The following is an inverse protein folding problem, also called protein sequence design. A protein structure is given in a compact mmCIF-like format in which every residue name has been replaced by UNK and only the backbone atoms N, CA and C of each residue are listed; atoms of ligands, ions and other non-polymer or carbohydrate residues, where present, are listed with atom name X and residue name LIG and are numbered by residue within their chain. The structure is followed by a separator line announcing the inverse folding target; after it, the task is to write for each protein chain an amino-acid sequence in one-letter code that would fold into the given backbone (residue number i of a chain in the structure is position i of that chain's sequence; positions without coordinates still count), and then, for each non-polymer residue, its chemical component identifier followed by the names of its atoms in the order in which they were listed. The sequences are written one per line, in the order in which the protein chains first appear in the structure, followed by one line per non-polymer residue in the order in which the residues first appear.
data_IF_605604333264
#
_entry.id   IF_605604333264
#
_cell.length_a   1.000
_cell.length_b   1.000
_cell.length_c   1.000
_cell.angle_alpha   90.00
_cell.angle_beta   90.00
_cell.angle_gamma   90.00
#
_symmetry.space_group_name_H-M   'P 1'
#
loop_
_entity.id
_entity.type
_entity.pdbx_description
1 polymer ?
#
# COMPACT_ATOMS: atom_id res chain seq x y z
N UNK A 1 8.67 -62.92 -22.11
CA UNK A 1 8.81 -62.88 -23.58
C UNK A 1 7.67 -62.36 -24.43
N UNK A 2 7.62 -61.06 -25.03
CA UNK A 2 7.38 -60.56 -25.71
C UNK A 2 7.64 -59.02 -26.02
N UNK A 3 7.94 -58.68 -27.24
CA UNK A 3 8.72 -57.47 -27.79
C UNK A 3 8.23 -56.43 -28.28
N UNK A 4 8.93 -54.97 -28.58
CA UNK A 4 8.91 -54.33 -29.49
C UNK A 4 8.44 -52.61 -29.20
N UNK A 5 9.56 -52.24 -29.30
CA UNK A 5 10.30 -51.06 -30.26
C UNK A 5 9.68 -50.12 -31.05
N UNK A 6 10.00 -49.11 -30.99
CA UNK A 6 9.97 -48.11 -32.06
C UNK A 6 9.59 -46.73 -31.47
N UNK A 7 10.28 -45.47 -32.02
CA UNK A 7 11.19 -44.62 -32.94
C UNK A 7 11.18 -43.22 -32.90
N UNK A 8 12.24 -42.95 -32.40
CA UNK A 8 12.39 -41.01 -32.36
C UNK A 8 12.35 -40.36 -33.67
N UNK A 9 11.53 -39.39 -33.91
CA UNK A 9 12.07 -38.34 -35.09
C UNK A 9 12.02 -37.27 -34.86
N UNK A 10 12.94 -36.66 -35.13
CA UNK A 10 13.49 -35.30 -34.83
C UNK A 10 12.95 -34.64 -36.33
N UNK A 11 11.94 -33.42 -36.70
CA UNK A 11 12.44 -32.47 -38.03
C UNK A 11 12.24 -31.18 -37.74
N UNK A 12 13.05 -30.95 -37.92
CA UNK A 12 13.13 -29.07 -37.73
C UNK A 12 13.17 -28.80 -39.68
N UNK A 13 12.53 -27.66 -39.75
CA UNK A 13 12.41 -27.27 -40.92
C UNK A 13 12.42 -25.96 -41.01
N UNK A 14 13.32 -24.79 -40.87
CA UNK A 14 13.22 -23.50 -41.62
C UNK A 14 12.63 -23.18 -43.01
N UNK A 15 12.10 -22.24 -43.17
CA UNK A 15 12.40 -21.10 -44.26
C UNK A 15 11.39 -19.84 -44.59
N UNK A 16 12.29 -18.97 -44.65
CA UNK A 16 11.60 -17.49 -45.03
C UNK A 16 10.89 -17.09 -46.33
N UNK A 17 10.36 -16.00 -46.74
CA UNK A 17 10.02 -15.22 -47.30
C UNK A 17 8.17 -15.14 -47.44
N UNK A 18 7.83 -13.44 -47.44
CA UNK A 18 8.53 -11.91 -47.83
C UNK A 18 7.26 -11.57 -48.46
N UNK A 19 6.91 -10.98 -48.29
CA UNK A 19 6.10 -9.52 -49.30
C UNK A 19 6.38 -8.32 -48.95
N UNK A 20 6.92 -7.79 -50.45
CA UNK A 20 7.13 -6.62 -50.66
C UNK A 20 5.79 -5.68 -50.84
N UNK A 21 5.87 -4.50 -49.79
CA UNK A 21 5.41 -3.19 -50.67
C UNK A 21 3.83 -2.92 -51.26
N UNK A 22 3.32 -1.56 -50.66
CA UNK A 22 2.56 -1.17 -52.11
C UNK A 22 2.27 0.30 -50.90
N UNK A 23 2.62 1.60 -51.51
CA UNK A 23 2.85 2.56 -50.99
C UNK A 23 1.58 3.66 -51.94
N UNK A 24 0.13 3.94 -51.09
CA UNK A 24 -0.61 4.84 -51.58
C UNK A 24 -1.61 4.62 -52.93
N UNK A 25 -3.25 4.83 -51.81
CA UNK A 25 -4.16 5.26 -52.73
C UNK A 25 -5.45 5.87 -51.55
N UNK A 26 -5.82 7.17 -51.69
CA UNK A 26 -6.64 7.22 -51.18
C UNK A 26 -8.16 6.97 -51.07
N UNK A 27 -8.83 7.18 -49.96
CA UNK A 27 -10.25 7.90 -50.16
C UNK A 27 -11.28 7.00 -49.61
N UNK A 28 -12.09 6.86 -48.80
CA UNK A 28 -13.56 6.17 -48.40
C UNK A 28 -13.57 5.51 -46.75
N UNK A 29 -13.97 6.15 -46.44
CA UNK A 29 -14.92 6.21 -44.97
C UNK A 29 -14.52 4.36 -44.37
N UNK A 30 -13.76 4.19 -43.45
CA UNK A 30 -13.73 3.47 -42.29
C UNK A 30 -13.87 4.15 -40.66
N UNK A 31 -15.10 4.12 -40.29
CA UNK A 31 -14.76 4.61 -38.80
C UNK A 31 -14.19 4.01 -37.83
N UNK A 32 -13.03 4.59 -37.55
CA UNK A 32 -12.22 4.55 -36.38
C UNK A 32 -12.69 4.86 -34.99
N UNK A 33 -13.46 3.77 -34.80
CA UNK A 33 -13.89 3.24 -33.19
C UNK A 33 -12.45 4.10 -32.94
N UNK A 34 -12.05 4.80 -31.64
CA UNK A 34 -11.12 5.05 -31.30
C UNK A 34 -11.33 4.54 -29.70
N UNK A 35 -10.62 2.96 -30.09
CA UNK A 35 -10.43 2.54 -28.57
C UNK A 35 -9.30 3.32 -28.16
N UNK A 36 -10.32 3.95 -27.15
CA UNK A 36 -9.60 4.90 -26.24
C UNK A 36 -9.61 3.52 -25.21
N UNK A 37 -8.13 3.21 -25.53
CA UNK A 37 -7.36 3.00 -23.95
C UNK A 37 -7.42 3.60 -23.01
N UNK A 38 -8.40 3.29 -22.22
CA UNK A 38 -8.67 4.42 -21.03
C UNK A 38 -6.82 3.52 -20.25
N UNK A 39 -6.16 4.34 -20.56
CA UNK A 39 -4.92 4.39 -19.53
C UNK A 39 -5.76 4.25 -18.42
N UNK A 40 -5.80 3.10 -17.71
CA UNK A 40 -6.17 2.91 -15.98
C UNK A 40 -4.92 3.60 -15.75
N UNK A 41 -4.78 4.85 -15.00
CA UNK A 41 -3.75 5.48 -14.46
C UNK A 41 -3.82 4.54 -12.80
N UNK A 42 -3.03 3.72 -12.97
CA UNK A 42 -2.94 3.25 -11.70
C UNK A 42 -2.90 3.61 -9.98
N UNK A 43 -3.97 3.72 -9.89
CA UNK A 43 -4.33 4.70 -7.99
C UNK A 43 -2.93 4.80 -7.50
N UNK A 44 -3.02 6.06 -7.19
CA UNK A 44 -1.50 5.96 -6.13
C UNK A 44 -1.69 6.10 -5.51
N UNK A 45 -1.24 5.06 -4.26
CA UNK A 45 -1.26 4.33 -3.22
C UNK A 45 -0.46 5.96 -2.16
N UNK A 46 -1.37 6.05 -0.61
CA UNK A 46 -0.58 6.53 -0.01
C UNK A 46 0.53 5.90 1.24
N UNK A 47 1.56 6.56 0.53
CA UNK A 47 2.28 6.07 1.46
C UNK A 47 2.55 6.62 3.20
N UNK A 48 2.39 5.61 4.03
CA UNK A 48 2.45 5.57 5.48
C UNK A 48 3.70 5.01 6.46
N UNK A 49 4.13 5.58 6.88
CA UNK A 49 4.91 4.73 8.52
C UNK A 49 4.20 4.79 9.74
N UNK A 50 4.06 3.47 10.57
CA UNK A 50 3.89 3.23 11.65
C UNK A 50 4.94 3.86 12.14
N UNK A 51 5.00 4.29 13.46
CA UNK A 51 6.43 4.36 14.51
C UNK A 51 6.56 2.90 15.47
N UNK A 52 7.51 2.79 15.68
CA UNK A 52 8.54 1.54 15.87
C UNK A 52 7.86 1.18 17.17
N UNK A 53 6.81 1.93 18.31
CA UNK A 53 6.28 1.20 19.30
C UNK A 53 4.74 1.54 19.33
N UNK A 54 3.81 0.66 19.29
CA UNK A 54 3.03 0.71 19.28
C UNK A 54 2.04 0.28 20.98
N UNK A 55 0.92 0.78 21.56
CA UNK A 55 -0.12 0.59 22.49
C UNK A 55 -1.25 0.43 22.41
N UNK A 56 -1.29 -1.24 22.01
CA UNK A 56 -2.45 -1.85 21.62
C UNK A 56 -3.73 -1.65 23.22
N UNK A 57 -4.67 -1.01 22.87
CA UNK A 57 -5.96 -1.05 24.19
C UNK A 57 -6.72 -2.30 24.03
N UNK A 58 -7.06 -3.17 24.49
CA UNK A 58 -8.22 -4.00 24.28
C UNK A 58 -9.54 -3.62 25.32
N UNK A 59 -10.46 -4.64 24.68
CA UNK A 59 -11.90 -4.41 25.69
C UNK A 59 -11.78 -4.92 26.54
N UNK A 60 -10.75 -5.18 27.09
CA UNK A 60 -10.58 -5.94 28.87
C UNK A 60 -9.76 -5.08 29.97
N UNK A 61 -9.27 -4.11 29.11
CA UNK A 61 -8.78 -2.37 29.82
C UNK A 61 -7.01 -3.11 29.64
N UNK A 62 -6.46 -4.44 29.16
CA UNK A 62 -5.16 -4.61 29.53
C UNK A 62 -4.80 -4.40 28.02
N UNK A 63 -3.50 -3.77 28.21
CA UNK A 63 -2.76 -2.99 27.16
C UNK A 63 -1.57 -3.89 26.36
N UNK A 64 -1.09 -4.21 25.14
CA UNK A 64 0.02 -4.37 24.83
C UNK A 64 0.84 -3.77 24.15
N UNK A 65 1.76 -4.25 24.08
CA UNK A 65 3.10 -2.53 23.12
C UNK A 65 4.09 -3.55 22.81
N UNK A 66 4.51 -3.00 21.64
CA UNK A 66 5.85 -3.50 20.71
C UNK A 66 4.89 -2.88 19.32
N UNK A 67 6.41 -3.40 18.26
CA UNK A 67 6.11 -2.79 16.99
C UNK A 67 4.92 -3.73 16.56
N UNK A 68 3.87 -2.65 15.32
CA UNK A 68 3.41 -3.36 14.59
C UNK A 68 3.74 -4.13 13.56
N UNK A 69 3.71 -4.74 12.90
CA UNK A 69 4.33 -5.67 11.37
C UNK A 69 3.49 -5.97 10.86
N UNK A 70 2.01 -6.36 11.32
CA UNK A 70 0.79 -6.75 10.49
C UNK A 70 -0.65 -6.43 11.06
N UNK A 71 -1.57 -6.33 9.83
CA UNK A 71 -2.32 -5.86 10.44
C UNK A 71 -3.86 -6.36 8.94
N UNK A 72 -4.91 -6.87 9.20
CA UNK A 72 -5.42 -6.96 8.07
C UNK A 72 -7.12 -7.28 9.07
N UNK A 73 -8.24 -7.71 8.72
CA UNK A 73 -9.73 -7.92 9.15
C UNK A 73 -9.96 -8.47 9.94
N UNK A 74 -8.90 -9.62 10.64
CA UNK A 74 -9.06 -10.43 11.26
C UNK A 74 -8.36 -10.25 12.96
N UNK A 75 -7.06 -9.51 12.07
CA UNK A 75 -5.96 -9.76 13.75
C UNK A 75 -5.14 -8.50 13.34
N UNK A 76 -4.44 -8.09 14.91
CA UNK A 76 -2.73 -7.44 14.44
C UNK A 76 -2.28 -8.24 14.93
N UNK A 77 -1.08 -8.47 14.28
CA UNK A 77 0.48 -8.64 14.89
C UNK A 77 1.26 -7.80 15.82
N UNK A 78 1.46 -7.76 16.79
CA UNK A 78 2.33 -6.94 17.55
C UNK A 78 3.84 -7.68 17.82
N UNK A 79 5.13 -6.97 17.73
CA UNK A 79 6.23 -7.55 18.14
C UNK A 79 7.06 -7.03 18.90
N UNK A 80 7.39 -7.86 20.11
CA UNK A 80 8.15 -6.59 21.29
C UNK A 80 9.68 -7.76 21.06
N UNK A 81 10.46 -7.57 20.35
CA UNK A 81 11.90 -8.06 20.09
C UNK A 81 11.51 -9.54 19.58
N UNK A 82 11.97 -10.44 19.60
CA UNK A 82 12.14 -11.85 18.71
C UNK A 82 10.50 -12.60 19.03
N UNK A 83 9.41 -11.37 19.71
CA UNK A 83 8.37 -12.59 20.73
C UNK A 83 7.49 -11.97 19.30
N UNK A 84 6.92 -12.23 18.54
CA UNK A 84 5.16 -11.85 17.76
C UNK A 84 3.86 -12.60 18.91
N UNK A 85 2.95 -11.43 18.76
CA UNK A 85 1.75 -11.68 19.40
C UNK A 85 0.51 -11.47 18.55
N UNK A 86 -0.71 -12.26 18.32
CA UNK A 86 -1.50 -12.07 17.90
C UNK A 86 -2.28 -11.36 18.60
N UNK A 87 -2.96 -10.45 17.77
CA UNK A 87 -4.23 -10.04 18.67
C UNK A 87 -5.67 -10.07 17.71
N UNK A 88 -6.82 -10.25 18.59
CA UNK A 88 -7.96 -10.11 17.56
C UNK A 88 -8.37 -8.60 16.86
N UNK A 89 -8.67 -8.02 15.92
CA UNK A 89 -9.51 -6.91 16.20
C UNK A 89 -10.93 -6.40 16.96
N UNK A 90 -11.64 -7.93 17.13
CA UNK A 90 -12.50 -7.60 17.85
C UNK A 90 -12.55 -7.28 19.46
N UNK A 91 -10.79 -7.60 19.94
CA UNK A 91 -10.81 -7.34 20.93
C UNK A 91 -9.91 -5.94 20.79
N UNK A 92 -9.98 -4.93 19.95
CA UNK A 92 -9.18 -4.23 20.31
C UNK A 92 -10.01 -2.73 20.45
N UNK A 93 -9.59 -1.77 21.32
CA UNK A 93 -10.31 -0.13 21.36
C UNK A 93 -9.50 0.65 20.57
N UNK A 94 -8.54 0.88 20.32
CA UNK A 94 -7.60 1.84 19.71
C UNK A 94 -5.75 1.05 20.15
N UNK A 95 -5.02 1.63 19.06
CA UNK A 95 -3.72 1.59 18.74
C UNK A 95 -3.40 3.04 18.41
N UNK A 96 -2.12 3.51 19.70
CA UNK A 96 -1.38 4.24 19.44
C UNK A 96 -0.13 4.22 19.61
N UNK A 97 0.87 5.16 18.39
CA UNK A 97 2.02 4.82 18.43
C UNK A 97 2.52 6.03 18.66
N UNK A 98 4.06 5.99 19.12
CA UNK A 98 5.16 6.46 19.45
C UNK A 98 6.56 5.98 19.18
N UNK A 99 7.44 6.99 19.19
CA UNK A 99 8.78 6.46 19.21
C UNK A 99 9.41 6.60 17.44
N UNK A 100 10.45 6.16 17.34
CA UNK A 100 10.98 6.20 16.12
C UNK A 100 10.18 5.83 14.79
N UNK A 101 10.61 6.51 13.89
CA UNK A 101 10.12 6.45 12.49
C UNK A 101 11.32 5.65 11.11
N UNK A 102 10.90 4.93 10.88
CA UNK A 102 11.67 4.05 9.63
C UNK A 102 11.16 5.05 8.66
N UNK A 103 11.85 5.41 7.37
CA UNK A 103 11.91 6.34 6.85
C UNK A 103 12.81 5.70 5.41
N UNK A 104 12.11 4.78 4.11
CA UNK A 104 12.82 4.39 2.93
C UNK A 104 13.65 5.73 2.36
N UNK A 105 14.85 5.16 2.22
CA UNK A 105 15.80 6.27 1.06
C UNK A 105 16.13 5.68 -0.02
N UNK A 106 15.64 5.36 -0.94
CA UNK A 106 16.24 4.30 -2.15
C UNK A 106 16.09 2.50 -1.83
N UNK A 107 17.05 1.90 -1.30
CA UNK A 107 17.66 1.09 -0.98
C UNK A 107 17.76 0.46 0.36
N UNK A 108 17.99 1.56 0.82
CA UNK A 108 18.22 1.78 2.34
C UNK A 108 16.95 2.34 3.48
N UNK A 109 17.33 2.40 4.63
CA UNK A 109 16.22 3.06 5.35
C UNK A 109 17.08 3.80 6.29
N UNK A 110 16.58 4.94 6.76
CA UNK A 110 17.07 5.63 8.29
C UNK A 110 15.85 5.52 9.39
N UNK A 111 16.50 6.44 10.00
CA UNK A 111 15.85 6.16 11.82
C UNK A 111 15.60 7.81 11.60
N UNK A 112 13.98 8.03 12.01
CA UNK A 112 13.66 9.44 12.46
C UNK A 112 13.47 9.16 14.10
N UNK A 113 14.18 9.91 14.89
CA UNK A 113 13.73 10.21 16.41
C UNK A 113 13.56 11.35 16.68
N UNK A 114 12.34 11.40 17.49
CA UNK A 114 11.73 12.32 18.40
C UNK A 114 11.45 13.69 17.59
N UNK A 115 11.95 14.91 17.74
CA UNK A 115 11.61 15.85 17.32
C UNK A 115 13.16 16.35 16.44
N UNK A 116 13.42 15.08 15.64
CA UNK A 116 14.26 15.27 14.61
C UNK A 116 13.02 15.91 13.49
N UNK A 117 13.22 16.63 13.03
CA UNK A 117 12.64 17.88 12.04
C UNK A 117 11.52 17.07 11.04
N UNK A 118 10.31 16.62 11.38
CA UNK A 118 9.19 16.37 10.79
C UNK A 118 8.32 17.81 11.19
N UNK A 119 8.55 18.37 9.46
CA UNK A 119 7.52 19.20 9.30
C UNK A 119 6.33 18.56 9.00
N UNK A 120 5.73 18.32 10.66
CA UNK A 120 4.48 17.90 10.52
C UNK A 120 2.90 18.93 10.16
N UNK A 121 2.68 18.40 9.21
CA UNK A 121 1.33 19.21 8.55
C UNK A 121 0.49 18.49 9.42
N UNK A 122 -0.66 19.48 9.24
CA UNK A 122 -2.27 19.29 10.05
C UNK A 122 -2.82 17.85 9.95
N UNK A 123 -2.56 17.06 11.24
CA UNK A 123 -3.08 15.99 11.08
C UNK A 123 -4.53 15.62 10.21
N UNK A 124 -4.74 14.87 9.48
CA UNK A 124 -5.90 13.70 8.88
C UNK A 124 -6.11 12.70 9.34
N UNK A 125 -7.20 12.48 9.31
CA UNK A 125 -8.17 11.36 9.76
C UNK A 125 -8.50 10.79 8.62
N UNK A 126 -8.37 9.45 7.97
CA UNK A 126 -8.59 8.69 6.89
C UNK A 126 -9.85 7.63 7.38
N UNK A 127 -10.40 7.22 6.78
CA UNK A 127 -11.52 6.41 6.96
C UNK A 127 -11.06 5.51 5.79
N UNK A 128 -10.60 4.05 6.23
CA UNK A 128 -10.16 3.09 5.05
C UNK A 128 -10.73 1.50 5.12
N UNK A 129 -11.43 1.68 4.14
CA UNK A 129 -11.53 -0.23 4.63
C UNK A 129 -10.42 -1.43 5.30
N UNK A 130 -10.79 -1.99 5.85
CA UNK A 130 -9.86 -2.58 6.97
C UNK A 130 -8.89 -3.63 6.64
N UNK A 131 -8.92 -4.00 5.23
CA UNK A 131 -7.97 -4.68 3.99
C UNK A 131 -7.30 -3.41 3.47
N UNK A 132 -7.22 -2.16 3.96
CA UNK A 132 -6.45 -1.40 2.85
C UNK A 132 -5.00 -0.75 3.29
N UNK A 133 -4.24 -1.61 3.98
CA UNK A 133 -3.15 -1.92 4.45
C UNK A 133 -2.30 -2.75 3.32
N UNK A 134 -1.39 -1.95 2.80
CA UNK A 134 -0.72 -3.04 1.90
C UNK A 134 0.94 -2.91 2.08
N UNK A 135 1.39 -4.00 2.74
CA UNK A 135 2.68 -4.18 3.94
C UNK A 135 3.67 -4.12 2.53
N UNK A 136 4.67 -3.02 2.68
CA UNK A 136 5.95 -2.57 1.87
C UNK A 136 7.00 -3.90 2.56
N UNK A 137 7.26 -3.10 3.88
CA UNK A 137 8.38 -4.39 4.67
C UNK A 137 7.93 -4.01 6.23
N UNK A 138 7.97 -5.02 6.50
CA UNK A 138 6.79 -5.17 7.93
C UNK A 138 7.19 -4.60 8.95
N UNK A 139 8.88 -5.50 8.82
CA UNK A 139 9.85 -5.46 9.93
C UNK A 139 9.99 -3.81 10.49
N UNK A 140 10.15 -3.22 9.38
CA UNK A 140 10.43 -1.20 9.66
C UNK A 140 9.06 -0.70 9.94
N UNK A 141 7.89 -1.32 9.94
CA UNK A 141 6.49 -0.64 10.18
C UNK A 141 6.09 0.49 8.50
N UNK A 142 6.72 0.09 7.26
CA UNK A 142 6.54 0.67 6.06
C UNK A 142 5.35 0.28 5.32
N UNK A 143 4.40 0.76 5.04
CA UNK A 143 2.91 0.34 4.45
C UNK A 143 2.67 1.60 3.08
N UNK A 144 1.61 0.80 2.41
CA UNK A 144 0.96 2.02 1.37
C UNK A 144 -0.54 2.11 2.06
N UNK A 145 -1.50 2.85 2.12
CA UNK A 145 -2.88 2.65 2.38
C UNK A 145 -3.32 3.08 0.35
N UNK A 146 -4.03 1.87 0.15
CA UNK A 146 -4.62 1.47 -1.19
C UNK A 146 -5.56 3.03 -1.12
N UNK A 147 -5.31 3.58 -2.12
CA UNK A 147 -6.28 4.85 -2.52
C UNK A 147 -7.51 4.75 -2.53
N UNK A 148 -7.85 3.40 -3.10
CA UNK A 148 -9.75 2.84 -3.65
C UNK A 148 -9.78 2.43 -2.37
N UNK A 149 -9.24 1.92 -1.05
CA UNK A 149 -9.59 1.57 0.44
C UNK A 149 -10.02 3.09 0.98
N UNK A 150 -9.98 3.98 0.61
CA UNK A 150 -10.17 5.14 1.43
C UNK A 150 -11.56 5.87 1.07
N UNK A 151 -12.31 5.87 2.09
CA UNK A 151 -13.81 6.12 2.42
C UNK A 151 -14.34 7.68 2.23
N UNK A 152 -13.41 8.13 3.70
CA UNK A 152 -13.70 9.86 3.59
C UNK A 152 -11.97 10.08 4.35
N UNK A 153 -12.32 11.43 4.48
CA UNK A 153 -11.03 12.29 4.68
C UNK A 153 -11.21 13.52 5.48
N UNK A 154 -11.49 13.47 6.90
CA UNK A 154 -11.36 14.34 7.65
C UNK A 154 -13.13 14.97 7.76
N UNK A 155 -14.21 13.72 7.22
CA UNK A 155 -15.61 13.80 7.51
C UNK A 155 -15.94 14.94 6.14
N UNK A 156 -15.13 15.00 5.13
CA UNK A 156 -15.29 15.96 3.92
C UNK A 156 -15.35 14.95 2.34
N UNK A 157 -15.31 13.73 2.82
CA UNK A 157 -15.68 12.73 1.26
C UNK A 157 -14.03 12.92 1.00
N UNK A 158 -14.25 11.75 -0.26
CA UNK A 158 -13.40 11.31 -0.74
C UNK A 158 -12.41 12.06 -1.67
N UNK A 159 -13.28 12.87 -2.26
CA UNK A 159 -12.94 14.09 -3.36
C UNK A 159 -11.78 14.66 -2.94
N UNK A 160 -11.26 14.74 -1.54
CA UNK A 160 -10.23 15.67 -0.79
C UNK A 160 -8.58 14.17 -1.15
N UNK A 161 -9.14 13.42 -1.46
CA UNK A 161 -7.90 11.70 -1.79
C UNK A 161 -6.74 13.30 -2.39
N UNK A 162 -7.27 13.86 -3.72
CA UNK A 162 -6.55 14.54 -4.37
C UNK A 162 -5.48 15.35 -3.94
N UNK A 163 -6.17 16.18 -3.09
CA UNK A 163 -5.42 17.44 -1.85
C UNK A 163 -4.12 16.20 -1.39
N UNK A 164 -4.45 15.29 -0.51
CA UNK A 164 -3.62 14.19 -0.14
C UNK A 164 -2.60 13.64 -0.97
N UNK A 165 -2.94 12.88 -2.17
CA UNK A 165 -1.86 12.53 -3.13
C UNK A 165 -1.26 13.84 -3.65
N UNK A 166 -1.36 14.71 -4.12
CA UNK A 166 -0.65 15.76 -4.35
C UNK A 166 0.20 16.20 -3.32
N UNK A 167 0.37 16.30 -1.52
CA UNK A 167 1.21 16.39 -0.78
C UNK A 167 2.23 15.30 -1.38
N UNK A 168 1.72 14.20 -1.69
CA UNK A 168 2.68 12.89 -1.82
C UNK A 168 3.67 13.28 -3.01
N UNK A 169 2.92 13.78 -4.15
CA UNK A 169 3.90 13.79 -5.30
C UNK A 169 5.17 14.58 -5.20
N UNK A 170 6.37 13.77 -5.99
CA UNK A 170 7.66 14.35 -5.58
C UNK A 170 8.25 12.95 -4.71
N UNK A 171 7.69 12.24 -4.15
CA UNK A 171 8.01 11.33 -3.05
C UNK A 171 8.80 11.58 -1.60
N UNK A 172 8.57 12.91 -1.63
CA UNK A 172 8.83 13.54 -0.41
C UNK A 172 8.94 13.45 1.10
N UNK A 173 7.22 13.26 0.85
CA UNK A 173 6.24 13.13 1.89
C UNK A 173 5.71 11.50 1.87
N UNK A 174 5.60 11.75 3.68
CA UNK A 174 4.99 10.46 3.98
C UNK A 174 4.03 10.71 5.39
N UNK A 175 2.90 10.13 5.17
CA UNK A 175 2.36 10.03 6.45
C UNK A 175 2.61 8.94 7.58
N UNK A 176 3.09 9.57 8.80
CA UNK A 176 3.06 9.10 10.04
C UNK A 176 2.05 8.98 10.21
N UNK A 177 1.49 7.24 11.00
CA UNK A 177 0.54 7.23 12.02
C UNK A 177 0.57 7.63 13.06
N UNK A 178 -0.25 7.96 14.10
CA UNK A 178 -0.23 8.48 15.21
C UNK A 178 -1.34 7.79 15.88
N UNK A 179 -2.50 7.10 15.47
CA UNK A 179 -3.58 6.42 15.98
C UNK A 179 -4.09 5.71 14.98
N UNK A 180 -5.11 4.49 15.20
CA UNK A 180 -5.95 3.56 14.52
C UNK A 180 -7.35 3.31 15.29
N UNK A 181 -8.02 3.91 15.02
CA UNK A 181 -9.34 3.38 15.61
C UNK A 181 -9.80 2.15 15.12
N UNK A 182 -11.17 1.36 15.72
CA UNK A 182 -11.73 0.47 14.24
C UNK A 182 -13.38 0.64 14.19
N UNK A 183 -13.56 0.48 13.55
CA UNK A 183 -15.25 0.62 13.03
C UNK A 183 -15.28 -0.65 12.71
N UNK A 184 -16.05 -1.77 13.31
CA UNK A 184 -16.59 -2.92 13.19
C UNK A 184 -17.17 -3.04 12.99
N UNK A 185 -18.58 -2.46 12.80
CA UNK A 185 -19.74 -2.33 11.67
C UNK A 185 -19.55 -1.97 10.31
N UNK A 186 -18.77 -1.14 10.67
CA UNK A 186 -18.60 -0.57 8.97
C UNK A 186 -17.41 -1.35 8.53
N UNK A 187 -16.91 -1.93 8.93
CA UNK A 187 -15.72 -2.85 8.61
C UNK A 187 -14.45 -1.60 7.85
N UNK A 188 -14.38 -0.48 8.89
CA UNK A 188 -13.43 0.53 8.66
C UNK A 188 -12.30 0.43 9.70
N UNK A 189 -10.97 0.95 9.20
CA UNK A 189 -9.99 1.47 10.13
C UNK A 189 -9.99 3.32 9.51
N UNK A 190 -10.22 3.76 10.97
CA UNK A 190 -9.99 5.50 11.42
C UNK A 190 -8.57 5.38 11.56
N UNK A 191 -7.86 6.14 10.90
CA UNK A 191 -6.13 6.31 10.93
C UNK A 191 -6.22 7.83 11.25
N UNK A 192 -5.78 8.18 12.37
CA UNK A 192 -5.20 9.80 12.10
C UNK A 192 -4.03 9.45 11.61
N UNK A 193 -2.86 10.37 10.80
CA UNK A 193 -2.01 10.06 10.68
C UNK A 193 -1.26 12.00 10.05
N UNK A 194 -0.32 12.35 10.36
CA UNK A 194 0.33 13.56 10.15
C UNK A 194 1.55 13.36 8.60
N UNK A 195 1.03 14.16 7.62
CA UNK A 195 2.15 14.45 6.88
C UNK A 195 3.41 14.94 7.04
N UNK A 196 4.27 13.83 6.76
CA UNK A 196 5.84 14.56 7.47
C UNK A 196 6.83 14.60 6.00
N UNK A 197 7.84 15.57 6.29
CA UNK A 197 8.89 15.78 5.01
C UNK A 197 9.88 15.63 5.56
N UNK A 198 11.03 14.94 5.06
CA UNK A 198 12.58 14.93 5.40
C UNK A 198 12.83 16.18 4.87
N UNK A 199 13.22 16.91 5.83
CA UNK A 199 14.50 18.28 5.07
C UNK A 199 15.60 17.44 4.20
N UNK A 200 15.45 18.72 3.43
CA UNK A 200 17.49 18.47 2.59
C UNK A 200 18.22 19.08 3.26
#
# INVERSE_FOLDING_TARGET
MKTLLRITLILVLTATTGLVGNVREAKGNSNTSAETETATTAATPIPVSLPAVATVTLSDRNTRSGQVVDLNSEQLIIKRGNSPATVSIADIVRVEFDGEVWWPTGSEFIVIRGDDTIKEGEPVRLEVGMDGFEWVEKEQGIANISSEAVMDIDGEGREYLEGILDVIDGGKFRYVVREIEFDLENQLLIITATAASRQE
#
